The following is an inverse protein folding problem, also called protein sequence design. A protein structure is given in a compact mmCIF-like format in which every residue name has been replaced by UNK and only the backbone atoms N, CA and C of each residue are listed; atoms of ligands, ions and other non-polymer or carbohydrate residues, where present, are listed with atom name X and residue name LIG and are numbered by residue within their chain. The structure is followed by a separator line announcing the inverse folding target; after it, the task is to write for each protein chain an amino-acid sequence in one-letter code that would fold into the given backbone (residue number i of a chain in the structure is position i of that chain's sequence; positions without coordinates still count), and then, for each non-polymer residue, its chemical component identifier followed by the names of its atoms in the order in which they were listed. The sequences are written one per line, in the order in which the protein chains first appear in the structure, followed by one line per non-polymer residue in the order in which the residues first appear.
data_IF_416673235415
#
_entry.id   IF_416673235415
#
_cell.length_a   1.000
_cell.length_b   1.000
_cell.length_c   1.000
_cell.angle_alpha   90.00
_cell.angle_beta   90.00
_cell.angle_gamma   90.00
#
_symmetry.space_group_name_H-M   'P 1'
#
loop_
_entity.id
_entity.type
_entity.pdbx_description
1 polymer ?
#
# COMPACT_ATOMS: atom_id res chain seq x y z
N UNK A 1 -9.09 12.41 4.65
CA UNK A 1 -8.04 12.95 3.00
C UNK A 1 -9.16 11.44 2.29
N UNK A 2 -10.19 12.33 1.50
CA UNK A 2 -10.62 11.54 -0.01
C UNK A 2 -9.08 10.91 -0.39
N UNK A 3 -8.31 10.02 -0.63
CA UNK A 3 -7.44 9.81 -0.93
C UNK A 3 -7.50 9.17 -2.49
N UNK A 4 -6.76 9.32 -3.59
CA UNK A 4 -6.85 8.61 -4.77
C UNK A 4 -6.76 6.99 -4.06
N UNK A 5 -7.58 6.29 -4.97
CA UNK A 5 -7.51 4.91 -4.90
C UNK A 5 -6.85 4.65 -5.71
N UNK A 6 -5.98 3.41 -5.38
CA UNK A 6 -5.19 2.35 -6.15
C UNK A 6 -5.00 2.79 -7.52
N UNK A 7 -6.43 2.40 -8.04
CA UNK A 7 -6.19 2.47 -10.09
C UNK A 7 -5.70 4.25 -10.04
N UNK A 8 -6.15 4.97 -9.91
CA UNK A 8 -6.18 6.76 -10.09
C UNK A 8 -4.29 6.98 -9.33
N UNK A 9 -3.77 6.04 -8.11
CA UNK A 9 -2.67 6.54 -8.64
C UNK A 9 -1.41 5.57 -9.55
N UNK A 10 -2.05 4.40 -9.47
CA UNK A 10 -1.34 3.99 -10.77
C UNK A 10 -1.60 4.69 -12.19
N UNK A 11 -2.48 4.73 -12.73
CA UNK A 11 -3.18 5.63 -13.43
C UNK A 11 -2.02 7.03 -13.72
N UNK A 12 -2.30 7.46 -12.93
CA UNK A 12 -1.68 9.21 -12.68
C UNK A 12 -0.29 8.79 -13.26
N UNK A 13 0.62 7.76 -12.51
CA UNK A 13 2.15 7.43 -12.48
C UNK A 13 2.33 7.47 -13.97
N UNK A 14 1.55 6.36 -14.26
CA UNK A 14 1.58 6.01 -15.53
C UNK A 14 2.03 7.17 -16.70
N UNK A 15 0.54 7.79 -16.82
CA UNK A 15 0.61 9.38 -17.67
C UNK A 15 1.34 10.13 -17.05
N UNK A 16 2.17 10.27 -16.00
CA UNK A 16 2.75 11.07 -15.52
C UNK A 16 4.58 10.29 -16.13
N UNK A 17 4.61 9.67 -16.07
CA UNK A 17 6.08 8.87 -16.13
C UNK A 17 6.13 8.15 -17.30
N UNK A 18 5.49 7.96 -18.29
CA UNK A 18 5.07 7.30 -19.57
C UNK A 18 5.69 5.59 -19.64
N UNK A 19 5.89 5.06 -17.92
CA UNK A 19 6.26 3.95 -17.69
C UNK A 19 5.14 3.03 -16.60
N UNK A 20 5.16 1.61 -17.05
CA UNK A 20 3.98 0.76 -16.16
C UNK A 20 4.44 1.14 -14.47
N UNK A 21 3.08 1.09 -13.92
CA UNK A 21 3.32 0.96 -12.56
C UNK A 21 4.17 0.03 -11.60
N UNK A 22 4.32 0.39 -10.05
CA UNK A 22 5.22 -1.03 -9.69
C UNK A 22 4.20 -0.91 -8.59
N UNK A 23 4.32 -2.27 -7.77
CA UNK A 23 3.41 -2.25 -6.36
C UNK A 23 4.01 -1.45 -5.17
N UNK A 24 5.74 -1.00 -5.34
CA UNK A 24 6.56 -0.15 -4.14
C UNK A 24 6.05 1.34 -4.50
N UNK A 25 5.38 2.06 -5.94
CA UNK A 25 4.48 3.47 -5.35
C UNK A 25 3.30 3.43 -4.67
N UNK A 26 2.25 2.39 -4.44
CA UNK A 26 1.28 2.55 -3.30
C UNK A 26 2.19 2.69 -1.61
N UNK A 27 3.11 2.38 -1.21
CA UNK A 27 3.46 1.75 -0.30
C UNK A 27 4.65 3.20 0.22
N UNK A 28 4.69 3.78 -1.10
CA UNK A 28 5.64 5.45 -0.93
C UNK A 28 4.34 6.28 -0.62
N UNK A 29 3.72 6.02 -1.10
CA UNK A 29 2.44 6.99 -1.23
C UNK A 29 1.52 6.92 0.04
N UNK A 30 1.10 6.01 0.81
CA UNK A 30 0.90 5.23 1.90
C UNK A 30 2.22 6.02 3.16
N UNK A 31 3.19 5.88 2.90
CA UNK A 31 4.22 7.13 3.77
C UNK A 31 4.14 8.16 4.11
N UNK A 32 3.15 9.00 3.30
CA UNK A 32 2.85 10.36 2.95
C UNK A 32 1.91 10.29 4.11
N UNK A 33 0.79 9.34 3.35
CA UNK A 33 -0.45 9.13 4.46
C UNK A 33 -0.02 9.16 5.74
N UNK A 34 0.79 8.45 6.04
CA UNK A 34 0.62 8.11 7.68
C UNK A 34 2.20 9.52 7.90
N UNK A 35 2.41 10.09 7.06
CA UNK A 35 3.38 11.05 7.94
C UNK A 35 2.62 12.70 7.51
N UNK A 36 1.66 12.55 6.86
CA UNK A 36 0.32 13.60 6.75
C UNK A 36 -0.49 13.41 8.19
N UNK A 37 -0.71 12.64 8.34
CA UNK A 37 -1.72 12.08 9.64
C UNK A 37 -0.79 12.75 11.01
N UNK A 38 0.33 11.66 11.10
CA UNK A 38 1.26 11.88 12.37
C UNK A 38 0.85 13.82 12.72
N UNK A 39 1.37 14.60 11.53
CA UNK A 39 1.79 15.57 11.29
C UNK A 39 0.09 16.31 11.83
N UNK A 40 -0.58 15.90 11.94
CA UNK A 40 -2.06 16.73 12.35
C UNK A 40 -2.65 16.31 13.30
N UNK A 41 -1.42 15.06 13.85
CA UNK A 41 -2.28 14.57 15.21
C UNK A 41 -1.04 15.06 16.41
N UNK A 42 0.03 15.39 15.88
CA UNK A 42 1.37 15.77 16.90
C UNK A 42 0.40 17.39 17.73
N UNK A 43 0.80 17.33 18.63
CA UNK A 43 0.38 18.54 19.92
C UNK A 43 1.20 19.50 19.52
N UNK A 44 2.62 19.00 19.53
CA UNK A 44 3.64 20.36 18.85
C UNK A 44 4.62 19.42 17.68
N UNK A 45 4.75 20.25 16.93
CA UNK A 45 5.52 20.02 15.90
C UNK A 45 7.30 20.09 15.89
N UNK A 46 7.52 20.95 17.11
CA UNK A 46 8.75 21.25 17.47
C UNK A 46 9.21 20.02 18.49
N UNK A 47 8.43 19.63 19.17
CA UNK A 47 8.85 18.54 19.94
C UNK A 47 9.10 17.01 19.39
N UNK A 48 10.05 16.35 19.43
CA UNK A 48 10.00 14.76 18.85
C UNK A 48 9.36 13.91 19.42
N UNK A 49 9.31 14.59 21.15
CA UNK A 49 8.43 13.46 22.16
C UNK A 49 6.74 12.99 21.62
N UNK A 50 6.06 14.60 21.30
CA UNK A 50 5.30 14.49 20.60
C UNK A 50 5.03 14.23 19.29
N UNK A 51 6.10 14.18 18.28
CA UNK A 51 5.74 13.58 16.96
C UNK A 51 6.06 12.44 17.51
N UNK A 52 6.75 11.19 18.30
CA UNK A 52 7.13 10.20 18.49
C UNK A 52 5.81 9.63 18.86
N UNK A 53 5.38 10.16 19.84
CA UNK A 53 4.17 9.88 20.41
C UNK A 53 2.60 9.46 19.18
N UNK A 54 2.61 10.41 18.43
CA UNK A 54 2.11 10.64 17.46
C UNK A 54 2.23 9.52 16.35
N UNK A 55 3.37 9.21 15.99
CA UNK A 55 3.39 7.95 15.29
C UNK A 55 3.20 6.81 16.05
N UNK A 56 3.32 6.38 17.28
CA UNK A 56 3.44 5.26 18.15
C UNK A 56 2.04 4.57 18.13
N UNK A 57 0.67 6.27 18.12
CA UNK A 57 -0.33 6.01 17.79
C UNK A 57 -1.00 6.01 16.79
N UNK A 58 -0.55 5.57 15.53
CA UNK A 58 -0.68 5.35 14.45
C UNK A 58 -1.94 4.51 13.89
N UNK A 59 -3.00 4.98 13.86
CA UNK A 59 -4.27 3.92 12.80
C UNK A 59 -5.31 4.49 12.19
N UNK A 60 -4.30 4.26 10.70
CA UNK A 60 -5.28 4.69 9.61
C UNK A 60 -5.13 3.79 8.76
N UNK A 61 -7.10 4.00 7.44
CA UNK A 61 -6.42 3.17 6.48
C UNK A 61 -6.04 4.39 5.17
N UNK A 62 -5.27 3.31 4.92
CA UNK A 62 -4.17 3.99 3.64
C UNK A 62 -4.32 3.34 2.37
N UNK A 63 -4.10 3.79 1.41
CA UNK A 63 -3.99 3.25 -0.22
C UNK A 63 -3.91 1.76 -0.08
N UNK A 64 -2.56 1.34 0.76
CA UNK A 64 -2.59 -0.07 0.58
C UNK A 64 -3.27 -1.22 1.70
N UNK A 65 -3.87 -0.36 2.68
CA UNK A 65 -5.00 -1.11 3.56
C UNK A 65 -4.33 -0.56 4.82
N UNK A 66 -4.91 -1.14 6.02
CA UNK A 66 -5.55 -0.51 7.20
C UNK A 66 -4.36 -0.68 7.99
N UNK A 67 -3.24 0.55 8.41
CA UNK A 67 -2.21 0.69 8.96
C UNK A 67 -2.27 0.51 10.83
N UNK A 68 -2.51 -0.09 11.31
CA UNK A 68 -2.38 0.02 13.21
C UNK A 68 -0.97 -0.84 13.32
N UNK A 69 -0.59 0.00 14.38
CA UNK A 69 0.91 -0.38 15.05
C UNK A 69 0.61 -1.30 16.53
N UNK A 70 -0.60 -1.32 17.05
CA UNK A 70 -1.00 -1.75 18.24
C UNK A 70 -1.66 -2.56 18.03
N UNK A 71 -1.94 -3.94 16.60
CA UNK A 71 -2.13 -4.97 16.46
C UNK A 71 -0.98 -5.43 15.30
N UNK A 72 -0.20 -5.26 15.48
CA UNK A 72 1.22 -6.00 14.65
C UNK A 72 1.66 -7.25 15.62
N UNK A 73 2.90 -8.17 14.67
CA UNK A 73 3.04 -9.00 15.42
C UNK A 73 4.45 -8.79 16.91
N UNK A 74 4.95 -7.47 16.57
CA UNK A 74 5.65 -6.79 17.17
C UNK A 74 5.00 -5.22 17.46
N UNK A 75 5.38 -4.67 18.84
CA UNK A 75 5.51 -2.89 18.73
C UNK A 75 5.46 -2.45 17.81
N UNK A 76 4.95 -1.25 17.00
CA UNK A 76 5.19 0.03 16.07
C UNK A 76 5.44 -1.05 15.11
N UNK A 77 5.09 -2.24 14.48
CA UNK A 77 4.70 -3.15 13.05
C UNK A 77 3.55 -3.25 12.92
N UNK A 78 3.23 -3.17 11.75
CA UNK A 78 1.78 -3.75 11.10
C UNK A 78 1.79 -4.65 9.77
N UNK A 79 1.18 -5.61 9.68
CA UNK A 79 1.19 -6.18 8.89
C UNK A 79 0.39 -5.54 7.45
N UNK A 80 0.77 -5.67 6.48
CA UNK A 80 -0.60 -5.23 5.21
C UNK A 80 -0.48 -6.20 4.92
N UNK A 81 -2.07 -6.63 4.23
CA UNK A 81 -2.76 -7.83 3.89
C UNK A 81 -2.14 -7.73 1.91
N UNK A 82 -1.62 -8.69 1.54
CA UNK A 82 -1.04 -8.92 0.37
C UNK A 82 -1.61 -10.19 -0.20
N UNK A 83 -1.65 -9.93 -1.91
CA UNK A 83 -1.95 -11.15 -2.62
C UNK A 83 -0.50 -11.39 -3.43
N UNK A 84 -0.79 -12.41 -3.90
CA UNK A 84 0.26 -12.96 -4.56
C UNK A 84 -0.21 -12.88 -6.30
N UNK A 85 0.62 -11.89 -6.88
CA UNK A 85 0.70 -11.76 -8.46
C UNK A 85 1.81 -12.52 -9.11
N UNK A 86 1.33 -13.13 -10.15
CA UNK A 86 2.14 -13.53 -10.81
C UNK A 86 2.53 -13.04 -12.21
N UNK A 87 3.52 -12.58 -13.03
CA UNK A 87 3.66 -11.98 -14.02
C UNK A 87 3.83 -13.27 -15.24
N UNK A 88 2.69 -13.00 -16.38
CA UNK A 88 2.08 -13.95 -17.33
C UNK A 88 2.65 -13.12 -18.19
N UNK A 89 3.05 -14.06 -19.65
CA UNK A 89 3.13 -13.79 -21.09
C UNK A 89 1.92 -13.62 -21.92
N UNK A 90 1.45 -12.41 -22.19
CA UNK A 90 0.42 -12.54 -22.87
C UNK A 90 0.83 -11.60 -24.46
N UNK A 91 0.12 -11.68 -25.55
CA UNK A 91 0.55 -11.21 -26.99
C UNK A 91 1.30 -9.85 -27.08
N UNK A 92 0.96 -9.07 -26.05
CA UNK A 92 1.66 -7.76 -26.30
C UNK A 92 2.61 -7.51 -25.36
N UNK A 93 3.22 -8.73 -24.30
CA UNK A 93 4.05 -8.58 -23.45
C UNK A 93 3.52 -9.29 -21.83
N UNK A 94 4.04 -8.63 -21.27
CA UNK A 94 3.44 -9.67 -19.76
C UNK A 94 2.65 -8.52 -18.86
N UNK A 95 1.75 -9.43 -18.21
CA UNK A 95 0.69 -8.84 -17.50
C UNK A 95 0.89 -9.52 -16.18
N UNK A 96 0.46 -8.59 -14.84
CA UNK A 96 0.92 -9.13 -13.47
C UNK A 96 -0.41 -9.31 -13.13
N UNK A 97 -1.07 -10.94 -13.07
CA UNK A 97 -2.29 -11.41 -12.56
C UNK A 97 -2.23 -11.55 -11.12
N UNK A 98 -3.08 -11.42 -10.49
CA UNK A 98 -3.48 -11.91 -9.39
C UNK A 98 -3.97 -13.23 -9.29
N UNK A 99 -2.86 -13.69 -8.77
CA UNK A 99 -3.02 -15.44 -8.49
C UNK A 99 -3.47 -16.20 -7.19
N UNK A 100 -3.45 -15.75 -6.44
CA UNK A 100 -4.15 -15.80 -4.96
C UNK A 100 -4.49 -14.21 -4.15
N UNK A 101 -5.72 -14.44 -3.12
CA UNK A 101 -5.68 -13.47 -2.53
C UNK A 101 -6.29 -13.56 -0.99
N UNK A 102 -5.98 -15.04 -0.34
CA UNK A 102 -6.46 -15.50 0.58
C UNK A 102 -6.21 -14.56 2.12
N UNK A 103 -5.31 -13.70 1.92
CA UNK A 103 -5.19 -12.23 3.28
C UNK A 103 -5.84 -11.02 2.67
N UNK A 104 -6.53 -10.62 1.40
CA UNK A 104 -7.53 -9.77 1.00
C UNK A 104 -8.37 -10.29 0.27
N UNK A 105 -9.49 -11.22 0.37
CA UNK A 105 -10.26 -11.69 -0.63
C UNK A 105 -10.85 -10.75 -1.27
N UNK A 106 -11.39 -9.49 -0.63
CA UNK A 106 -12.14 -8.34 -1.49
C UNK A 106 -11.37 -7.85 -3.06
N UNK A 107 -10.11 -8.34 -3.31
CA UNK A 107 -9.26 -8.09 -4.39
C UNK A 107 -9.28 -9.51 -5.55
N UNK A 108 -10.22 -8.53 -6.33
CA UNK A 108 -10.61 -10.06 -6.98
C UNK A 108 -9.14 -11.08 -8.03
N UNK A 109 -9.40 -12.22 -8.09
CA UNK A 109 -8.30 -13.24 -8.48
C UNK A 109 -9.11 -12.27 -10.25
N UNK A 110 -7.17 -12.40 -11.04
CA UNK A 110 -7.55 -12.15 -12.35
C UNK A 110 -6.69 -13.05 -13.42
N UNK A 111 -6.47 -14.24 -12.88
CA UNK A 111 -5.67 -15.36 -13.42
C UNK A 111 -5.33 -16.76 -12.47
N UNK A 112 -5.05 -17.38 -13.23
CA UNK A 112 -4.36 -18.23 -12.39
C UNK A 112 -3.03 -18.72 -12.40
N UNK A 113 -2.74 -19.49 -11.61
CA UNK A 113 -0.71 -19.54 -11.13
C UNK A 113 -0.51 -20.92 -12.70
N UNK A 114 0.51 -20.21 -12.93
CA UNK A 114 1.06 -21.05 -14.01
C UNK A 114 2.56 -21.86 -13.74
N UNK A 115 2.58 -23.20 -13.83
CA UNK A 115 3.62 -23.39 -13.45
C UNK A 115 4.73 -22.99 -15.00
N UNK A 116 5.89 -22.28 -13.69
CA UNK A 116 7.38 -21.99 -14.89
C UNK A 116 7.75 -23.23 -15.53
N UNK A 117 7.59 -23.34 -16.62
CA UNK A 117 8.63 -24.41 -17.62
C UNK A 117 9.74 -24.29 -17.89
#
# INVERSE_FOLDING_TARGET
MTGASARELAEGYAAASGRPWTQPIGFKHALFEVVADVLRRAEDLEDYEAIAAAVGGTKLDTIVGPVDWSTGPVRNVSKTPLVAGQWQKEAEGYDLKIVANSAAPQIPLTGEMKLLG
#
